data_IF_400025399811
#
_entry.id   IF_400025399811
#
_cell.length_a   1.000
_cell.length_b   1.000
_cell.length_c   1.000
_cell.angle_alpha   90.00
_cell.angle_beta   90.00
_cell.angle_gamma   90.00
#
_symmetry.space_group_name_H-M   'P 1'
#
loop_
_entity.id
_entity.type
_entity.pdbx_description
1 polymer ?
#
# COMPACT_ATOMS: atom_id res chain seq x y z
N UNK A 1 -24.51 37.10 26.01
CA UNK A 1 -24.92 35.44 25.88
C UNK A 1 -23.97 35.01 24.64
N UNK A 2 -22.99 34.37 25.70
CA UNK A 2 -21.64 33.72 24.49
C UNK A 2 -22.39 32.04 24.35
N UNK A 3 -22.41 31.59 23.29
CA UNK A 3 -22.68 30.23 22.92
C UNK A 3 -21.56 29.70 22.45
N UNK A 4 -21.03 29.10 22.87
CA UNK A 4 -19.83 27.61 23.12
C UNK A 4 -20.17 26.86 22.06
N UNK A 5 -19.50 26.47 21.24
CA UNK A 5 -19.84 25.89 20.14
C UNK A 5 -18.72 24.50 20.74
N UNK A 6 -19.53 23.36 21.14
CA UNK A 6 -18.38 22.53 21.72
C UNK A 6 -18.05 21.19 20.41
N UNK A 7 -16.71 21.53 20.18
CA UNK A 7 -16.11 20.62 19.01
C UNK A 7 -16.42 19.02 19.75
N UNK A 8 -16.84 18.22 19.11
CA UNK A 8 -16.58 16.96 20.01
C UNK A 8 -15.40 16.37 19.30
N UNK A 9 -14.40 15.85 19.79
CA UNK A 9 -13.29 15.01 19.26
C UNK A 9 -13.95 13.96 18.63
N UNK A 10 -13.86 13.84 17.78
CA UNK A 10 -13.89 12.51 16.78
C UNK A 10 -12.70 11.58 17.47
N UNK A 11 -12.98 10.53 17.66
CA UNK A 11 -12.06 9.29 18.30
C UNK A 11 -11.69 9.04 16.95
N UNK A 12 -10.03 9.05 16.92
CA UNK A 12 -9.67 8.75 15.55
C UNK A 12 -9.11 7.28 16.01
N UNK A 13 -9.63 6.45 15.40
CA UNK A 13 -9.12 4.87 15.30
C UNK A 13 -8.40 5.05 14.25
N UNK A 14 -7.21 5.42 14.49
CA UNK A 14 -6.13 4.92 14.06
C UNK A 14 -5.08 4.18 13.39
N UNK A 15 -5.08 3.60 12.70
CA UNK A 15 -3.94 2.92 12.29
C UNK A 15 -3.26 1.75 13.16
N UNK A 16 -4.43 0.71 12.38
CA UNK A 16 -4.27 -0.53 12.20
C UNK A 16 -3.30 -1.81 10.90
N UNK A 17 -3.71 -0.97 10.05
CA UNK A 17 -3.17 -1.44 8.56
C UNK A 17 -2.05 -0.76 8.08
N UNK A 18 -1.46 0.48 8.17
CA UNK A 18 -0.57 1.19 7.78
C UNK A 18 0.06 2.32 9.19
N UNK A 19 1.59 1.78 10.02
CA UNK A 19 1.99 2.41 10.49
C UNK A 19 2.80 3.80 9.96
N UNK A 20 1.62 4.74 9.41
CA UNK A 20 1.88 5.81 8.82
C UNK A 20 1.28 7.10 9.95
N UNK A 21 1.46 7.07 11.20
CA UNK A 21 2.23 7.98 12.39
C UNK A 21 3.03 9.18 11.27
N UNK A 22 2.85 9.86 11.20
CA UNK A 22 4.17 11.12 10.36
C UNK A 22 4.99 11.15 11.64
N UNK A 23 5.82 9.81 11.82
CA UNK A 23 7.03 10.14 12.21
C UNK A 23 8.37 10.92 11.09
N UNK A 24 9.46 11.34 11.20
CA UNK A 24 10.06 12.03 10.13
C UNK A 24 10.18 10.93 9.16
N UNK A 25 9.80 10.83 8.06
CA UNK A 25 10.25 9.67 6.84
C UNK A 25 11.44 9.24 7.11
N UNK A 26 10.97 7.93 7.14
CA UNK A 26 12.34 6.82 7.05
C UNK A 26 12.36 6.64 5.78
N UNK A 27 13.78 7.75 5.33
CA UNK A 27 13.67 7.90 3.98
C UNK A 27 14.44 6.40 3.26
N UNK A 28 13.25 6.21 2.41
CA UNK A 28 13.50 4.93 1.66
C UNK A 28 14.65 5.15 1.17
N UNK A 29 15.93 4.15 1.14
CA UNK A 29 17.10 4.05 0.61
C UNK A 29 17.06 3.23 -0.88
N UNK A 30 17.36 3.86 -1.67
CA UNK A 30 17.82 3.08 -3.34
C UNK A 30 19.15 2.10 -3.18
N UNK A 31 18.99 0.66 -2.88
CA UNK A 31 19.89 0.16 -2.51
C UNK A 31 20.80 -0.51 -4.15
N UNK A 32 21.47 -1.21 -4.19
CA UNK A 32 22.10 -2.13 -5.41
C UNK A 32 21.49 -3.45 -4.69
N UNK A 33 21.40 -4.62 -5.64
CA UNK A 33 21.36 -5.50 -5.40
C UNK A 33 22.16 -6.40 -4.51
N UNK A 34 23.32 -5.79 -4.64
CA UNK A 34 24.48 -6.87 -3.79
C UNK A 34 24.46 -6.33 -2.19
N UNK A 35 23.80 -5.14 -2.27
CA UNK A 35 23.36 -4.73 -0.25
C UNK A 35 22.29 -5.85 -0.08
N UNK A 36 21.22 -6.26 -0.95
CA UNK A 36 20.05 -6.86 -0.29
C UNK A 36 20.92 -8.30 -0.08
N UNK A 37 20.45 -8.90 1.35
CA UNK A 37 20.45 -9.73 1.85
C UNK A 37 20.35 -10.99 0.69
N UNK A 38 20.80 -12.03 0.98
CA UNK A 38 20.91 -13.45 -0.22
C UNK A 38 19.45 -14.00 0.58
N UNK A 39 19.40 -14.02 1.54
CA UNK A 39 17.97 -14.86 1.69
C UNK A 39 16.99 -14.28 1.35
N UNK A 40 16.86 -12.64 1.45
CA UNK A 40 15.69 -11.81 0.77
C UNK A 40 15.86 -12.18 -0.81
N UNK A 41 16.49 -11.81 -1.10
CA UNK A 41 16.59 -12.11 -3.05
C UNK A 41 16.13 -13.57 -3.15
N UNK A 42 16.57 -15.04 -2.31
CA UNK A 42 16.24 -16.34 -2.46
C UNK A 42 14.60 -16.24 -2.61
N UNK A 43 14.18 -15.93 -1.39
CA UNK A 43 12.45 -16.00 -1.30
C UNK A 43 11.75 -14.86 -2.48
N UNK A 44 12.27 -14.07 -2.19
CA UNK A 44 11.80 -13.37 -3.76
C UNK A 44 11.73 -14.63 -5.66
N UNK A 45 13.01 -14.59 -5.74
CA UNK A 45 13.08 -15.81 -6.98
C UNK A 45 12.50 -17.12 -6.44
N UNK A 46 11.94 -17.03 -5.38
CA UNK A 46 11.07 -18.27 -5.47
C UNK A 46 10.03 -18.09 -5.56
N UNK A 47 9.35 -17.12 -4.93
CA UNK A 47 7.94 -16.95 -5.28
C UNK A 47 7.44 -16.36 -6.38
N UNK A 48 8.21 -15.57 -7.18
CA UNK A 48 8.35 -14.43 -8.36
C UNK A 48 9.70 -14.99 -9.64
N UNK A 49 9.41 -16.39 -10.15
CA UNK A 49 10.58 -16.95 -10.49
C UNK A 49 10.50 -16.42 -12.16
N UNK A 50 9.22 -15.31 -12.07
CA UNK A 50 9.15 -14.92 -13.80
C UNK A 50 9.22 -13.55 -14.01
N UNK A 51 9.13 -12.15 -12.34
CA UNK A 51 9.44 -11.48 -12.42
C UNK A 51 11.03 -10.63 -12.57
N UNK A 52 10.71 -9.68 -13.69
CA UNK A 52 11.72 -8.79 -13.49
C UNK A 52 11.79 -7.86 -12.89
N UNK A 53 13.05 -8.03 -12.11
CA UNK A 53 13.49 -6.89 -11.27
C UNK A 53 14.04 -5.34 -11.82
N UNK A 54 13.17 -4.31 -10.96
CA UNK A 54 13.63 -2.97 -11.52
C UNK A 54 13.81 -2.24 -10.44
N UNK A 55 14.08 -2.50 -9.20
CA UNK A 55 14.39 -1.81 -8.19
C UNK A 55 14.72 -2.84 -6.98
N UNK A 56 15.54 -1.72 -6.30
CA UNK A 56 15.78 -2.63 -4.52
C UNK A 56 15.76 -1.25 -3.61
N UNK A 57 15.10 -0.95 -2.43
CA UNK A 57 15.27 -0.43 -1.74
C UNK A 57 15.26 -1.17 -0.09
N UNK A 58 15.52 0.04 0.99
CA UNK A 58 15.76 -0.56 2.20
C UNK A 58 15.20 1.04 3.39
N UNK A 59 14.19 0.27 3.97
CA UNK A 59 13.51 1.33 5.05
C UNK A 59 13.63 0.71 6.68
N UNK A 60 13.28 1.96 7.07
CA UNK A 60 12.82 1.15 8.60
C UNK A 60 11.19 0.89 8.73
N UNK A 61 10.29 0.23 8.93
CA UNK A 61 9.18 0.03 8.99
C UNK A 61 8.93 -0.43 10.63
N UNK A 62 8.37 0.66 11.26
CA UNK A 62 8.21 0.05 12.54
C UNK A 62 9.57 -0.25 13.69
N UNK A 63 10.24 0.32 13.34
CA UNK A 63 11.77 0.40 14.01
C UNK A 63 12.56 -1.21 13.54
N UNK A 64 11.91 -1.46 12.72
CA UNK A 64 12.69 -2.68 11.90
C UNK A 64 13.01 -2.98 10.63
N UNK A 65 14.25 -2.89 10.27
CA UNK A 65 14.61 -2.23 8.78
C UNK A 65 14.27 -3.21 8.09
N UNK A 66 13.86 -2.79 6.63
CA UNK A 66 12.83 -3.77 5.85
C UNK A 66 13.56 -3.66 4.62
N UNK A 67 13.51 -4.60 3.47
CA UNK A 67 14.48 -4.47 2.16
C UNK A 67 13.23 -5.14 1.06
N UNK A 68 12.46 -3.94 0.43
CA UNK A 68 11.97 -4.12 -0.76
C UNK A 68 12.82 -4.07 -1.93
N UNK A 69 11.78 -5.23 -2.84
CA UNK A 69 12.16 -5.49 -4.12
C UNK A 69 10.66 -5.19 -5.12
N UNK A 70 11.56 -4.12 -5.87
CA UNK A 70 10.50 -3.67 -6.99
C UNK A 70 10.67 -4.50 -7.96
N UNK A 71 9.46 -5.06 -8.73
CA UNK A 71 9.17 -6.14 -10.10
C UNK A 71 8.00 -6.10 -11.43
N UNK A 72 8.22 -6.44 -12.46
CA UNK A 72 7.12 -6.31 -12.80
C UNK A 72 7.26 -7.67 -13.60
N UNK A 73 5.80 -8.35 -13.86
CA UNK A 73 5.81 -9.56 -14.60
C UNK A 73 4.33 -9.44 -16.02
N UNK A 74 4.50 -9.19 -16.51
CA UNK A 74 3.66 -8.93 -17.70
C UNK A 74 3.15 -7.10 -17.48
N UNK A 75 1.94 -7.07 -17.55
CA UNK A 75 1.21 -5.71 -17.00
C UNK A 75 1.37 -5.77 -15.22
N UNK A 76 1.76 -6.41 -14.32
CA UNK A 76 1.41 -6.31 -12.93
C UNK A 76 2.78 -5.55 -12.38
N UNK A 77 2.70 -4.93 -11.99
CA UNK A 77 3.94 -4.20 -11.16
C UNK A 77 3.98 -4.48 -10.06
N UNK A 78 4.81 -4.84 -9.28
CA UNK A 78 4.86 -5.23 -7.86
C UNK A 78 5.88 -4.93 -7.15
N UNK A 79 5.48 -4.68 -5.53
CA UNK A 79 6.52 -4.10 -4.69
C UNK A 79 6.33 -5.12 -3.61
N UNK A 80 7.88 -5.84 -3.03
CA UNK A 80 7.73 -6.63 -1.91
C UNK A 80 8.41 -6.46 -0.80
N UNK A 81 7.97 -6.24 0.21
CA UNK A 81 8.68 -6.19 1.49
C UNK A 81 8.83 -7.39 2.05
N UNK A 82 10.31 -7.44 2.42
CA UNK A 82 10.92 -8.45 3.40
C UNK A 82 11.45 -8.06 4.71
N UNK A 83 11.71 -8.20 5.91
CA UNK A 83 12.76 -8.14 6.60
C UNK A 83 13.84 -8.92 6.68
N UNK A 84 15.54 -8.80 7.07
CA UNK A 84 16.74 -9.17 6.86
C UNK A 84 16.87 -10.38 6.66
N UNK A 85 16.08 -10.84 7.16
CA UNK A 85 16.21 -12.43 7.57
C UNK A 85 14.83 -13.26 6.14
N UNK A 86 14.80 -12.46 5.47
CA UNK A 86 14.04 -13.39 4.08
C UNK A 86 12.30 -13.18 4.37
N UNK A 87 11.93 -12.93 5.11
CA UNK A 87 10.11 -13.33 6.33
C UNK A 87 9.53 -11.87 5.23
N UNK A 88 8.30 -12.62 4.36
CA UNK A 88 7.40 -11.56 3.31
C UNK A 88 6.63 -10.42 4.95
N UNK A 89 7.40 -9.68 4.63
CA UNK A 89 5.88 -8.01 5.06
C UNK A 89 4.94 -7.93 4.61
N UNK A 90 5.21 -7.71 3.28
CA UNK A 90 3.84 -6.96 2.64
C UNK A 90 4.43 -6.76 1.06
N UNK A 91 3.02 -7.01 0.34
CA UNK A 91 3.54 -7.29 -1.13
C UNK A 91 2.24 -5.91 -1.47
N UNK A 92 2.52 -5.15 -2.20
CA UNK A 92 1.84 -3.97 -3.28
C UNK A 92 1.71 -4.47 -4.28
N UNK A 93 0.61 -4.90 -5.33
CA UNK A 93 0.20 -5.30 -6.22
C UNK A 93 -0.30 -4.42 -7.33
N UNK A 94 -0.03 -3.88 -8.28
CA UNK A 94 -0.92 -3.12 -9.47
C UNK A 94 -2.38 -3.90 -9.91
N UNK A 95 -3.61 -3.73 -9.79
CA UNK A 95 -4.74 -4.25 -10.03
C UNK A 95 -5.10 -3.76 -11.12
N UNK A 96 -5.91 -4.89 -11.91
CA UNK A 96 -6.89 -4.08 -12.83
C UNK A 96 -8.73 -3.87 -12.35
N UNK A 97 -9.04 -3.27 -12.97
CA UNK A 97 -10.19 -2.61 -12.56
C UNK A 97 -11.10 -3.78 -12.77
N UNK A 98 -11.31 -4.64 -13.28
CA UNK A 98 -12.16 -5.49 -13.61
C UNK A 98 -12.37 -7.03 -12.81
N UNK A 99 -10.53 -7.05 -12.09
CA UNK A 99 -10.39 -7.67 -10.75
C UNK A 99 -10.91 -7.21 -9.34
N UNK A 100 -11.41 -6.00 -9.18
CA UNK A 100 -12.09 -5.65 -7.89
C UNK A 100 -13.34 -6.23 -7.50
N UNK A 101 -12.72 -6.30 -5.97
CA UNK A 101 -14.01 -7.25 -5.12
C UNK A 101 -15.27 -6.23 -5.68
N UNK A 102 -16.52 -6.67 -5.90
CA UNK A 102 -17.59 -5.90 -5.82
C UNK A 102 -18.01 -5.09 -5.26
N UNK A 103 -17.99 -5.18 -3.80
CA UNK A 103 -18.08 -4.30 -2.51
C UNK A 103 -17.25 -2.97 -2.38
N UNK A 104 -15.75 -3.25 -2.76
CA UNK A 104 -14.90 -2.00 -2.91
C UNK A 104 -15.10 -1.40 -4.17
N UNK A 105 -15.64 -2.31 -5.79
CA UNK A 105 -16.10 -1.37 -6.76
C UNK A 105 -17.57 -0.07 -6.00
N UNK A 106 -18.19 -0.71 -5.62
CA UNK A 106 -19.30 0.25 -4.92
C UNK A 106 -19.82 1.01 -4.06
N UNK A 107 -18.36 0.87 -3.09
CA UNK A 107 -17.72 1.81 -2.34
C UNK A 107 -17.10 3.03 -3.03
N UNK A 108 -16.23 2.63 -4.31
CA UNK A 108 -15.66 3.41 -4.89
C UNK A 108 -16.57 4.27 -5.85
N UNK A 109 -17.73 3.99 -6.73
CA UNK A 109 -18.56 4.48 -7.03
C UNK A 109 -19.17 5.67 -6.56
N UNK A 110 -19.48 4.66 -5.42
CA UNK A 110 -20.78 6.02 -4.54
C UNK A 110 -19.87 6.90 -4.06
N UNK A 111 -18.24 6.78 -3.71
CA UNK A 111 -17.83 8.05 -3.32
C UNK A 111 -16.67 9.01 -4.06
N UNK A 112 -16.83 8.86 -5.35
CA UNK A 112 -16.38 9.43 -6.53
C UNK A 112 -17.31 8.89 -7.80
N UNK A 113 -18.76 9.63 -7.71
CA UNK A 113 -19.28 9.04 -9.36
C UNK A 113 -18.40 9.71 -9.97
N UNK A 114 -18.79 9.23 -11.10
CA UNK A 114 -17.66 9.18 -12.60
C UNK A 114 -16.46 9.58 -12.16
N UNK A 115 -15.79 9.18 -11.01
CA UNK A 115 -13.98 9.31 -10.77
C UNK A 115 -13.46 8.61 -12.11
N UNK A 116 -11.91 9.21 -12.66
CA UNK A 116 -11.23 8.17 -12.90
C UNK A 116 -10.14 7.77 -12.62
N UNK A 117 -9.64 6.59 -12.19
CA UNK A 117 -8.64 5.43 -11.57
C UNK A 117 -7.58 5.66 -12.14
N UNK A 118 -6.53 6.23 -11.84
CA UNK A 118 -4.98 6.38 -12.19
C UNK A 118 -4.17 5.38 -12.05
N UNK A 119 -4.30 4.79 -10.49
CA UNK A 119 -3.48 3.83 -10.36
C UNK A 119 -4.71 2.87 -9.23
N UNK A 120 -4.82 1.33 -9.23
CA UNK A 120 -5.16 0.66 -8.35
C UNK A 120 -4.38 -0.18 -7.43
N UNK A 121 -4.54 -0.62 -6.69
CA UNK A 121 -3.25 -1.81 -6.05
C UNK A 121 -3.91 -2.66 -5.17
N UNK A 122 -3.43 -3.98 -4.89
CA UNK A 122 -3.73 -4.51 -3.63
C UNK A 122 -2.70 -4.26 -2.94
N UNK A 123 -3.16 -4.11 -1.66
CA UNK A 123 -2.40 -4.48 -0.73
C UNK A 123 -2.03 -5.76 -0.10
N UNK A 124 -1.34 -6.67 0.23
CA UNK A 124 -1.33 -7.71 1.50
C UNK A 124 0.06 -7.34 2.68
N UNK A 125 -0.36 -7.41 3.69
CA UNK A 125 0.51 -7.28 4.85
C UNK A 125 -0.22 -8.64 5.97
N UNK A 126 0.75 -9.45 6.25
CA UNK A 126 0.15 -10.44 6.84
C UNK A 126 -1.45 -11.06 6.62
N UNK A 127 -2.16 -10.93 7.58
CA UNK A 127 -3.40 -11.50 7.16
C UNK A 127 -4.25 -10.50 6.34
N UNK A 128 -4.30 -9.47 6.76
CA UNK A 128 -4.85 -7.86 6.35
C UNK A 128 -4.69 -7.58 4.53
N UNK A 129 -6.12 -7.24 3.86
CA UNK A 129 -5.96 -7.27 2.75
C UNK A 129 -6.57 -5.55 2.52
N UNK A 130 -6.00 -4.84 1.86
CA UNK A 130 -6.38 -3.23 1.45
C UNK A 130 -6.37 -2.94 0.25
N UNK A 131 -6.95 -2.34 -0.35
CA UNK A 131 -7.36 -1.70 -2.11
C UNK A 131 -7.21 -0.32 -2.22
N UNK A 132 -5.87 -0.06 -2.28
CA UNK A 132 -5.74 1.37 -2.23
C UNK A 132 -5.95 2.08 -4.06
N UNK A 133 -6.15 3.34 -3.82
CA UNK A 133 -6.73 3.96 -5.05
C UNK A 133 -5.82 5.59 -5.54
N UNK A 134 -5.23 5.34 -6.24
CA UNK A 134 -5.31 7.17 -6.76
C UNK A 134 -6.22 7.61 -7.58
N UNK A 135 -7.27 8.45 -7.22
CA UNK A 135 -8.42 8.78 -8.27
C UNK A 135 -8.19 10.18 -8.70
N UNK A 136 -8.44 10.50 -9.64
CA UNK A 136 -9.42 12.07 -10.19
C UNK A 136 -10.21 12.17 -10.44
N UNK A 137 -11.30 13.15 -9.38
CA UNK A 137 -12.50 13.98 -9.52
C UNK A 137 -12.30 14.99 -9.63
N UNK A 138 -13.82 15.82 -10.03
CA UNK A 138 -13.64 17.21 -9.74
C UNK A 138 -12.16 18.20 -9.55
N UNK A 139 -11.45 17.85 -10.96
CA UNK A 139 -10.00 18.76 -10.90
C UNK A 139 -9.20 17.71 -9.90
N UNK A 140 -9.59 17.17 -9.21
CA UNK A 140 -8.53 17.14 -7.75
C UNK A 140 -8.05 15.45 -8.03
N UNK A 141 -6.62 15.48 -7.72
CA UNK A 141 -6.30 14.01 -7.51
C UNK A 141 -6.69 13.47 -5.81
N UNK A 142 -7.11 12.33 -5.34
CA UNK A 142 -7.15 12.33 -4.08
C UNK A 142 -6.57 10.28 -4.30
N UNK A 143 -6.10 10.07 -3.24
CA UNK A 143 -5.94 8.94 -2.68
C UNK A 143 -6.78 8.27 -1.49
N UNK A 144 -6.89 7.35 -1.62
CA UNK A 144 -8.00 6.09 -0.54
C UNK A 144 -8.09 5.07 -0.37
N UNK A 145 -7.83 4.02 0.00
CA UNK A 145 -8.10 2.86 0.37
C UNK A 145 -9.39 2.15 1.24
N UNK A 146 -10.05 0.72 0.80
CA UNK A 146 -10.62 0.37 1.62
C UNK A 146 -10.24 -1.18 1.72
N UNK A 147 -10.80 -1.69 2.87
CA UNK A 147 -11.27 -3.02 2.68
C UNK A 147 -12.06 -4.02 1.98
N UNK A 148 -11.62 -5.54 1.48
CA UNK A 148 -12.30 -6.09 1.30
C UNK A 148 -14.35 -5.78 1.15
N UNK A 149 -14.55 -5.45 2.58
CA UNK A 149 -15.89 -4.86 2.44
C UNK A 149 -16.41 -3.69 2.00
N UNK A 150 -15.45 -3.07 1.26
CA UNK A 150 -15.46 -1.58 1.30
C UNK A 150 -15.75 -0.68 1.87
N UNK A 151 -15.59 -0.86 3.31
CA UNK A 151 -15.53 -0.19 4.51
C UNK A 151 -13.40 0.56 4.10
N UNK A 152 -14.08 2.32 4.06
CA UNK A 152 -12.86 3.27 3.88
C UNK A 152 -11.93 2.71 5.47
N UNK A 153 -10.82 2.94 4.54
CA UNK A 153 -9.66 2.79 5.84
C UNK A 153 -8.89 4.08 5.57
N UNK A 154 -8.34 4.28 6.84
CA UNK A 154 -7.46 5.69 6.83
C UNK A 154 -5.87 5.24 6.35
N UNK A 155 -5.26 6.20 5.68
CA UNK A 155 -4.37 6.06 5.32
C UNK A 155 -3.18 7.35 5.40
#
# INVERSE_FOLDING_TARGET
MKRKTGVTPALTLAALLLGLTSLPWAQEEQIRRKNVPAVVLAAFEKTYPNATIKGYSKEMDNGQLVYEIESVEGTVTRDVTYTADGTLVSVEETLEISALPPKVKAALDRKFPGGKIRKAEKITKGAVVAYEFKIRHNGRTSEIAFDPEGNELQI
#
